data_IF_953540782803
#
_entry.id   IF_953540782803
#
_cell.length_a   1.000
_cell.length_b   1.000
_cell.length_c   1.000
_cell.angle_alpha   90.00
_cell.angle_beta   90.00
_cell.angle_gamma   90.00
#
_symmetry.space_group_name_H-M   'P 1'
#
loop_
_entity.id
_entity.type
_entity.pdbx_description
1 polymer ?
#
# COMPACT_ATOMS: atom_id res chain seq x y z
N UNK A 1 35.04 4.86 -18.41
CA UNK A 1 33.61 4.34 -18.61
C UNK A 1 33.27 2.78 -17.60
N UNK A 2 34.29 2.28 -18.04
CA UNK A 2 33.90 0.64 -17.74
C UNK A 2 34.32 0.78 -15.79
N UNK A 3 35.01 1.18 -15.72
CA UNK A 3 35.75 1.26 -13.88
C UNK A 3 34.69 1.93 -12.68
N UNK A 4 33.93 3.13 -13.71
CA UNK A 4 33.06 3.77 -13.20
C UNK A 4 31.55 3.05 -12.83
N UNK A 5 31.15 2.13 -13.63
CA UNK A 5 30.22 1.34 -13.78
C UNK A 5 30.19 0.20 -12.60
N UNK A 6 31.68 -0.08 -13.02
CA UNK A 6 31.93 -1.02 -11.69
C UNK A 6 31.97 -0.43 -9.92
N UNK A 7 32.43 0.24 -10.06
CA UNK A 7 32.34 0.98 -8.53
C UNK A 7 30.78 1.72 -8.32
N UNK A 8 29.73 2.05 -9.12
CA UNK A 8 29.14 2.46 -8.95
C UNK A 8 27.63 0.93 -8.46
N UNK A 9 28.53 -0.52 -9.57
CA UNK A 9 27.64 -1.44 -9.35
C UNK A 9 27.88 -2.19 -7.76
N UNK A 10 29.37 -2.01 -7.40
CA UNK A 10 30.05 -2.60 -6.14
C UNK A 10 29.50 -1.67 -5.00
N UNK A 11 29.15 -0.34 -4.87
CA UNK A 11 28.15 -0.03 -3.98
C UNK A 11 27.02 -0.38 -3.64
N UNK A 12 26.32 -0.65 -5.07
CA UNK A 12 25.05 -0.88 -5.29
C UNK A 12 24.91 -2.14 -3.99
N UNK A 13 26.04 -3.12 -4.25
CA UNK A 13 26.17 -4.63 -3.70
C UNK A 13 25.81 -4.55 -2.26
N UNK A 14 26.77 -3.51 -2.14
CA UNK A 14 27.36 -3.13 -0.57
C UNK A 14 26.43 -2.60 -0.10
N UNK A 15 24.91 -1.66 -0.45
CA UNK A 15 23.69 -0.98 -0.21
C UNK A 15 23.15 -2.38 0.02
N UNK A 16 22.81 -2.70 -0.49
CA UNK A 16 21.79 -3.99 -0.95
C UNK A 16 22.23 -5.23 0.51
N UNK A 17 23.22 -5.56 0.15
CA UNK A 17 23.89 -6.51 1.07
C UNK A 17 23.65 -5.88 2.81
N UNK A 18 23.92 -4.60 3.30
CA UNK A 18 23.77 -3.93 4.48
C UNK A 18 22.18 -3.91 5.11
N UNK A 19 21.21 -3.82 3.71
CA UNK A 19 19.89 -3.42 4.02
C UNK A 19 19.62 -5.10 4.08
N UNK A 20 19.83 -6.13 3.40
CA UNK A 20 19.66 -7.39 4.36
C UNK A 20 19.69 -7.96 5.51
N UNK A 21 21.27 -7.37 5.76
CA UNK A 21 21.91 -7.58 7.02
C UNK A 21 20.81 -7.05 8.12
N UNK A 22 20.86 -5.67 8.05
CA UNK A 22 19.64 -5.23 8.80
C UNK A 22 18.38 -5.49 8.99
N UNK A 23 17.57 -5.70 7.82
CA UNK A 23 16.56 -6.69 7.87
C UNK A 23 16.43 -7.94 8.62
N UNK A 24 17.41 -8.82 8.02
CA UNK A 24 17.71 -9.97 8.86
C UNK A 24 17.96 -10.02 10.56
N UNK A 25 19.05 -8.98 11.01
CA UNK A 25 19.15 -8.30 12.15
C UNK A 25 17.66 -8.12 12.99
N UNK A 26 17.06 -7.38 12.70
CA UNK A 26 15.72 -6.64 12.81
C UNK A 26 14.65 -7.78 13.15
N UNK A 27 14.66 -8.93 12.14
CA UNK A 27 13.88 -10.02 12.15
C UNK A 27 14.22 -10.67 13.02
N UNK A 28 15.74 -11.11 13.63
CA UNK A 28 16.14 -12.22 14.43
C UNK A 28 16.18 -11.06 16.10
N UNK A 29 15.90 -10.02 16.38
CA UNK A 29 16.43 -9.30 17.50
C UNK A 29 14.95 -9.06 17.95
N UNK A 30 13.90 -8.88 17.19
CA UNK A 30 12.40 -8.66 17.52
C UNK A 30 12.11 -9.79 17.46
N UNK A 31 10.75 -9.60 18.88
CA UNK A 31 10.20 -11.25 18.88
C UNK A 31 9.11 -11.13 17.81
N UNK A 32 8.44 -12.13 18.14
CA UNK A 32 7.50 -12.63 16.62
C UNK A 32 6.31 -11.84 17.24
N UNK A 33 5.45 -11.14 16.64
CA UNK A 33 4.25 -10.74 16.57
C UNK A 33 3.33 -12.01 16.05
N UNK A 34 2.32 -12.50 17.25
CA UNK A 34 1.36 -13.66 16.69
C UNK A 34 -0.20 -12.52 16.80
N UNK A 35 -0.79 -13.43 16.46
CA UNK A 35 -2.60 -12.56 16.29
C UNK A 35 -2.57 -12.38 17.54
N UNK A 36 -3.34 -11.81 17.78
CA UNK A 36 -4.07 -11.21 18.76
C UNK A 36 -5.54 -11.43 18.93
N UNK A 37 -6.64 -12.12 19.58
CA UNK A 37 -8.69 -11.08 19.68
C UNK A 37 -8.34 -10.08 19.53
N UNK A 38 -7.73 -9.43 20.18
CA UNK A 38 -7.81 -7.66 20.39
C UNK A 38 -7.86 -7.02 19.36
N UNK A 39 -7.29 -7.49 18.17
CA UNK A 39 -6.77 -7.03 16.79
C UNK A 39 -8.21 -6.89 16.14
N UNK A 40 -9.24 -8.11 16.57
CA UNK A 40 -10.19 -7.79 16.20
C UNK A 40 -11.79 -7.16 16.73
N UNK A 41 -11.49 -6.63 17.60
CA UNK A 41 -12.37 -5.72 18.67
C UNK A 41 -12.27 -4.14 18.23
N UNK A 42 -13.25 -3.81 17.70
CA UNK A 42 -13.16 -2.17 17.09
C UNK A 42 -13.80 -1.77 18.15
N UNK A 43 -13.86 -0.52 17.88
CA UNK A 43 -14.64 0.65 18.96
C UNK A 43 -15.77 0.43 18.59
N UNK A 44 -16.20 0.40 17.07
CA UNK A 44 -17.85 0.33 16.81
C UNK A 44 -17.81 -1.05 16.04
N UNK A 45 -19.10 -1.81 16.80
CA UNK A 45 -19.46 -2.91 16.71
C UNK A 45 -21.25 -2.90 16.15
N UNK A 46 -21.55 -1.76 16.04
CA UNK A 46 -23.16 -1.47 15.92
C UNK A 46 -23.20 -2.15 14.47
N UNK A 47 -24.36 -3.09 14.53
CA UNK A 47 -25.46 -3.77 13.63
C UNK A 47 -26.68 -2.96 13.40
N UNK A 48 -26.29 -2.45 12.13
CA UNK A 48 -27.77 -1.36 11.04
C UNK A 48 -28.39 -2.48 10.58
N UNK A 49 -29.77 -2.66 10.16
CA UNK A 49 -30.24 -3.20 8.88
C UNK A 49 -29.66 -4.32 8.97
N UNK A 50 -29.62 -5.14 10.12
CA UNK A 50 -28.67 -6.85 9.77
C UNK A 50 -27.59 -6.81 9.34
N UNK A 51 -26.80 -5.84 9.46
CA UNK A 51 -25.40 -6.09 8.77
C UNK A 51 -24.43 -5.96 10.16
N UNK A 52 -23.73 -6.55 10.41
CA UNK A 52 -22.54 -6.47 11.78
C UNK A 52 -21.28 -5.63 11.09
N UNK A 53 -21.13 -4.48 12.41
CA UNK A 53 -19.98 -3.61 12.38
C UNK A 53 -20.33 -3.04 11.18
N UNK A 54 -21.16 -2.43 10.75
CA UNK A 54 -21.99 -1.80 9.77
C UNK A 54 -21.01 -0.54 8.66
N UNK A 55 -21.04 0.45 9.59
CA UNK A 55 -19.62 1.20 9.47
C UNK A 55 -18.52 0.78 8.59
N UNK A 56 -18.20 -0.33 9.12
CA UNK A 56 -16.46 -0.48 8.82
C UNK A 56 -16.67 -1.54 7.60
N UNK A 57 -17.95 -1.67 7.41
CA UNK A 57 -18.10 -2.59 5.91
C UNK A 57 -18.30 -1.40 5.24
N UNK A 58 -19.40 -0.64 5.37
CA UNK A 58 -19.88 0.34 4.58
C UNK A 58 -18.52 1.09 4.04
N UNK A 59 -17.72 1.87 5.14
CA UNK A 59 -16.50 2.58 4.66
C UNK A 59 -15.48 2.05 3.85
N UNK A 60 -15.25 0.72 3.77
CA UNK A 60 -14.46 -0.30 2.75
C UNK A 60 -15.06 -0.15 1.34
N UNK A 61 -16.28 0.58 0.70
CA UNK A 61 -16.61 0.62 -0.70
C UNK A 61 -16.13 1.74 -1.12
N UNK A 62 -15.68 3.09 -0.75
CA UNK A 62 -14.65 3.62 -1.00
C UNK A 62 -13.62 3.27 -1.88
N UNK A 63 -13.16 2.67 -1.75
CA UNK A 63 -12.08 1.53 -2.14
C UNK A 63 -12.24 0.67 -3.40
N UNK A 64 -13.82 0.56 -3.88
CA UNK A 64 -14.33 0.05 -4.68
C UNK A 64 -14.60 1.13 -5.62
N UNK A 65 -14.96 2.34 -5.36
CA UNK A 65 -15.70 3.29 -6.56
C UNK A 65 -14.45 4.05 -7.29
N UNK A 66 -13.55 4.12 -6.51
CA UNK A 66 -11.72 4.79 -6.56
C UNK A 66 -11.50 3.44 -7.74
N UNK A 67 -11.38 2.10 -7.05
CA UNK A 67 -10.21 1.13 -7.95
C UNK A 67 -11.04 0.70 -8.97
N UNK A 68 -12.25 0.39 -9.42
CA UNK A 68 -12.74 -0.03 -10.23
C UNK A 68 -12.92 0.75 -11.33
N UNK A 69 -13.18 2.03 -11.62
CA UNK A 69 -13.07 3.30 -12.26
C UNK A 69 -11.51 3.29 -12.98
N UNK A 70 -10.44 3.03 -12.13
CA UNK A 70 -8.92 3.68 -12.05
C UNK A 70 -7.96 2.33 -12.82
N UNK A 71 -8.66 1.28 -12.17
CA UNK A 71 -8.64 -0.11 -13.21
C UNK A 71 -8.59 0.28 -14.51
N UNK A 72 -9.98 0.69 -15.16
CA UNK A 72 -10.64 0.44 -16.64
C UNK A 72 -9.29 1.18 -17.36
N UNK A 73 -9.41 2.77 -16.50
CA UNK A 73 -8.59 3.52 -16.88
C UNK A 73 -7.32 3.54 -17.34
N UNK A 74 -6.77 2.49 -16.21
CA UNK A 74 -5.54 2.04 -16.72
C UNK A 74 -5.18 1.25 -17.91
N UNK A 75 -5.98 -0.20 -18.21
CA UNK A 75 -6.02 -1.07 -18.99
C UNK A 75 -6.57 -0.47 -20.08
N UNK A 76 -7.24 0.65 -20.53
CA UNK A 76 -7.98 1.23 -21.24
C UNK A 76 -6.92 2.06 -22.35
N UNK A 77 -5.33 2.57 -21.53
CA UNK A 77 -4.45 3.18 -22.19
C UNK A 77 -5.00 4.55 -22.64
N UNK A 78 -6.42 5.04 -21.89
CA UNK A 78 -6.97 6.36 -22.00
C UNK A 78 -7.13 7.20 -20.80
N UNK A 79 -6.36 8.35 -20.74
CA UNK A 79 -6.53 9.52 -19.99
C UNK A 79 -5.59 9.48 -19.21
N UNK A 80 -4.87 8.38 -18.76
CA UNK A 80 -4.03 8.35 -18.02
C UNK A 80 -2.31 8.78 -18.31
N UNK A 81 -1.34 9.96 -17.79
CA UNK A 81 -0.51 9.64 -18.63
C UNK A 81 0.84 9.05 -18.13
N UNK A 82 0.33 7.32 -18.51
CA UNK A 82 1.47 6.43 -18.33
C UNK A 82 2.03 6.38 -19.92
N UNK A 83 3.16 6.56 -19.62
CA UNK A 83 4.33 6.41 -21.00
C UNK A 83 5.25 4.99 -20.89
N UNK A 84 5.34 4.19 -19.64
CA UNK A 84 6.16 3.16 -19.83
C UNK A 84 5.27 2.26 -19.33
N UNK A 85 5.53 1.01 -20.76
CA UNK A 85 4.75 -0.52 -20.87
C UNK A 85 4.89 -1.18 -19.19
N UNK A 86 5.57 -1.11 -18.31
CA UNK A 86 5.94 -1.47 -17.21
C UNK A 86 5.10 -0.61 -15.67
N UNK A 87 4.58 0.37 -16.54
CA UNK A 87 3.45 1.14 -15.36
C UNK A 87 2.28 0.64 -15.38
N UNK A 88 1.71 0.34 -16.43
CA UNK A 88 0.34 -0.43 -16.85
C UNK A 88 0.36 -1.75 -15.93
N UNK A 89 1.21 -2.39 -15.30
CA UNK A 89 1.06 -3.91 -14.66
C UNK A 89 1.04 -2.88 -13.48
N UNK A 90 1.76 -2.39 -12.82
CA UNK A 90 1.58 -1.86 -11.39
C UNK A 90 0.58 -0.76 -11.31
N UNK A 91 0.01 -0.26 -12.29
CA UNK A 91 -1.05 0.82 -12.18
C UNK A 91 -2.24 -0.26 -11.61
N UNK A 92 -2.48 -1.01 -13.06
CA UNK A 92 -3.59 -2.15 -12.95
C UNK A 92 -3.45 -3.10 -11.32
N UNK A 93 -2.50 -3.36 -10.89
CA UNK A 93 -2.12 -4.31 -9.99
C UNK A 93 -2.82 -3.38 -8.78
N UNK A 94 -1.78 -1.92 -8.82
CA UNK A 94 -2.71 -0.83 -7.02
C UNK A 94 -4.20 -0.92 -7.71
N UNK A 95 -4.68 -0.79 -8.43
CA UNK A 95 -6.17 0.05 -8.46
C UNK A 95 -7.33 -2.03 -8.33
N UNK A 96 -6.58 -2.50 -8.66
CA UNK A 96 -7.25 -4.01 -8.91
C UNK A 96 -7.34 -4.42 -7.09
N UNK A 97 -5.85 -4.16 -6.47
CA UNK A 97 -5.49 -4.37 -4.90
C UNK A 97 -6.73 -3.53 -4.30
N UNK A 98 -6.49 -2.19 -4.82
CA UNK A 98 -7.98 -1.59 -3.98
C UNK A 98 -9.41 -2.12 -4.03
N UNK A 99 -9.94 -2.21 -5.30
CA UNK A 99 -10.99 -2.66 -5.66
C UNK A 99 -10.88 -4.29 -5.07
N UNK A 100 -10.05 -5.05 -4.87
CA UNK A 100 -10.15 -6.26 -3.82
C UNK A 100 -10.28 -5.58 -2.56
N UNK A 101 -9.62 -4.98 -2.15
CA UNK A 101 -9.68 -4.44 -0.56
C UNK A 101 -10.94 -4.52 0.19
N UNK A 102 -12.02 -3.50 -1.05
CA UNK A 102 -13.28 -3.57 -0.65
C UNK A 102 -13.99 -4.75 0.00
N UNK A 103 -14.22 -5.55 -0.79
CA UNK A 103 -14.56 -7.22 -0.51
C UNK A 103 -13.53 -8.04 0.42
N UNK A 104 -12.80 -7.45 0.66
CA UNK A 104 -12.39 -8.48 1.55
C UNK A 104 -12.01 -7.87 3.03
N UNK A 105 -12.08 -6.67 2.55
CA UNK A 105 -12.63 -5.58 3.95
C UNK A 105 -13.82 -6.06 4.61
N UNK A 106 -15.25 -5.83 3.56
CA UNK A 106 -16.36 -6.33 3.61
C UNK A 106 -16.50 -7.80 4.45
N UNK A 107 -15.44 -8.94 3.63
CA UNK A 107 -15.79 -10.06 4.08
C UNK A 107 -15.20 -10.14 5.49
N UNK A 108 -14.16 -9.34 6.11
CA UNK A 108 -13.38 -9.65 7.27
C UNK A 108 -14.30 -9.05 8.34
N UNK A 109 -14.97 -7.38 8.32
CA UNK A 109 -15.46 -6.60 9.16
C UNK A 109 -17.46 -7.92 9.54
N UNK A 110 -17.55 -8.51 8.45
CA UNK A 110 -19.08 -9.26 8.97
C UNK A 110 -18.62 -10.19 9.68
N UNK A 111 -17.73 -10.84 10.20
CA UNK A 111 -17.27 -11.17 11.16
C UNK A 111 -15.71 -11.64 11.01
N UNK A 112 -15.53 -10.10 12.25
CA UNK A 112 -13.58 -10.23 12.45
C UNK A 112 -12.99 -11.98 13.16
N UNK A 113 -11.96 -12.18 12.36
CA UNK A 113 -11.64 -13.48 12.64
C UNK A 113 -10.15 -13.59 12.06
N UNK A 114 -9.30 -14.17 12.40
CA UNK A 114 -7.62 -14.43 11.88
C UNK A 114 -7.62 -15.18 10.62
N UNK A 115 -9.06 -16.07 9.96
CA UNK A 115 -8.93 -16.81 9.11
C UNK A 115 -9.56 -15.66 7.75
N UNK A 116 -10.13 -14.52 8.02
CA UNK A 116 -10.78 -13.50 6.76
C UNK A 116 -9.87 -12.56 7.37
N UNK A 117 -8.96 -11.81 7.73
CA UNK A 117 -8.26 -10.80 8.22
C UNK A 117 -7.17 -10.80 6.78
N UNK A 118 -6.97 -11.78 6.61
CA UNK A 118 -5.62 -12.28 5.29
C UNK A 118 -6.61 -11.80 4.45
N UNK A 119 -7.86 -11.42 4.05
CA UNK A 119 -8.59 -11.09 2.72
C UNK A 119 -8.72 -9.72 2.51
N UNK A 120 -8.80 -9.21 3.66
CA UNK A 120 -8.20 -7.34 4.03
C UNK A 120 -6.75 -6.89 3.81
N UNK A 121 -6.08 -7.94 4.14
CA UNK A 121 -4.66 -7.24 4.33
C UNK A 121 -4.15 -7.96 2.95
N UNK A 122 -4.14 -8.71 2.07
CA UNK A 122 -3.55 -9.60 0.65
C UNK A 122 -3.65 -8.32 -0.08
N UNK A 123 -5.08 -7.85 -0.34
CA UNK A 123 -5.33 -6.83 -1.61
C UNK A 123 -4.67 -5.65 -1.26
N UNK A 124 -4.26 -5.26 -0.15
CA UNK A 124 -3.67 -4.02 0.56
C UNK A 124 -2.11 -4.09 0.55
N UNK A 125 -1.72 -5.64 0.76
CA UNK A 125 -0.51 -5.65 0.41
C UNK A 125 0.39 -5.71 -1.30
N UNK A 126 -0.26 -6.05 -2.09
CA UNK A 126 -0.26 -6.02 -3.46
C UNK A 126 -0.59 -4.26 -3.80
N UNK A 127 -1.65 -3.75 -3.30
CA UNK A 127 -1.25 -2.34 -3.97
C UNK A 127 -0.24 -1.41 -3.49
N UNK A 128 -0.06 -1.87 -2.28
CA UNK A 128 1.59 -1.33 -1.48
C UNK A 128 2.50 -1.73 -2.28
N UNK A 129 2.84 -2.64 -2.96
CA UNK A 129 4.10 -3.51 -3.62
C UNK A 129 3.79 -2.67 -5.04
N UNK A 130 2.73 -3.09 -5.48
CA UNK A 130 2.34 -1.96 -6.72
C UNK A 130 2.95 -0.94 -6.84
N UNK A 131 2.55 0.39 -5.98
CA UNK A 131 2.66 1.37 -5.98
C UNK A 131 4.25 1.61 -5.87
N UNK A 132 5.00 1.17 -5.37
CA UNK A 132 6.41 1.12 -4.63
C UNK A 132 6.92 0.94 -6.12
N UNK A 133 6.71 -0.09 -6.10
CA UNK A 133 6.95 -0.44 -8.00
C UNK A 133 7.04 0.55 -8.65
N UNK A 134 6.19 1.45 -9.21
CA UNK A 134 5.43 2.51 -9.88
C UNK A 134 6.32 3.67 -10.01
N UNK A 135 6.27 3.69 -8.60
CA UNK A 135 7.49 4.87 -7.63
C UNK A 135 8.91 4.79 -8.20
N UNK A 136 9.04 3.49 -8.32
CA UNK A 136 10.71 3.24 -8.75
C UNK A 136 10.94 3.10 -10.18
N UNK A 137 9.82 2.94 -10.86
CA UNK A 137 9.67 2.87 -12.74
C UNK A 137 9.85 4.11 -12.46
N UNK A 138 8.49 5.28 -12.20
CA UNK A 138 8.94 7.25 -12.40
C UNK A 138 10.49 7.32 -11.67
N UNK A 139 10.94 7.06 -11.32
CA UNK A 139 12.33 8.00 -9.63
C UNK A 139 13.53 7.53 -10.74
N UNK A 140 13.24 6.09 -11.13
CA UNK A 140 15.15 5.43 -11.58
C UNK A 140 15.10 4.82 -12.79
N UNK A 141 14.31 3.31 -12.68
CA UNK A 141 14.20 3.24 -14.08
C UNK A 141 13.32 1.47 -14.30
N UNK A 142 12.59 1.46 -15.28
CA UNK A 142 11.38 0.99 -15.53
C UNK A 142 11.85 -0.98 -15.30
N UNK A 143 12.92 -1.35 -15.87
CA UNK A 143 13.62 -2.97 -16.07
C UNK A 143 13.58 -2.82 -13.92
N UNK A 144 14.14 -2.14 -13.55
CA UNK A 144 14.36 -2.32 -11.71
C UNK A 144 12.91 -2.33 -11.03
N UNK A 145 12.24 -1.21 -11.77
CA UNK A 145 10.35 -1.07 -11.14
C UNK A 145 9.74 -2.63 -11.40
N UNK A 146 9.85 -3.16 -12.90
CA UNK A 146 9.31 -4.48 -12.83
C UNK A 146 9.99 -5.62 -11.92
N UNK A 147 11.09 -5.38 -11.90
CA UNK A 147 11.81 -6.57 -10.98
C UNK A 147 11.49 -6.50 -9.86
N UNK A 148 11.44 -5.34 -9.25
CA UNK A 148 10.28 -4.94 -7.71
C UNK A 148 9.19 -5.49 -7.91
N UNK A 149 8.03 -5.18 -9.00
CA UNK A 149 7.16 -5.80 -8.63
C UNK A 149 7.18 -7.16 -8.54
N UNK A 150 7.80 -7.96 -9.04
CA UNK A 150 7.42 -9.25 -8.82
C UNK A 150 8.17 -9.81 -7.56
N UNK A 151 9.38 -9.43 -7.33
CA UNK A 151 9.82 -9.41 -6.12
C UNK A 151 9.26 -9.33 -4.79
N UNK A 152 8.25 -7.78 -4.66
CA UNK A 152 7.71 -7.47 -3.69
C UNK A 152 6.35 -8.63 -3.56
N UNK A 153 5.51 -9.12 -4.82
CA UNK A 153 4.34 -9.92 -5.16
C UNK A 153 5.05 -10.79 -4.31
N UNK A 154 6.33 -12.11 -4.80
CA UNK A 154 6.32 -13.10 -4.53
C UNK A 154 6.73 -12.85 -2.72
N UNK A 155 7.91 -11.76 -3.06
CA UNK A 155 7.33 -11.70 -0.87
C UNK A 155 6.09 -11.51 -0.29
N UNK A 156 5.20 -10.97 -0.87
CA UNK A 156 3.52 -10.78 -0.02
C UNK A 156 3.17 -12.51 -0.15
N UNK A 157 3.50 -13.33 -1.31
CA UNK A 157 3.00 -14.87 -0.45
C UNK A 157 3.84 -15.52 0.22
N UNK A 158 5.24 -15.31 0.17
CA UNK A 158 6.13 -15.72 1.49
C UNK A 158 5.59 -15.07 2.59
N UNK A 159 5.06 -13.96 3.07
CA UNK A 159 4.38 -13.24 4.29
C UNK A 159 3.46 -13.60 4.20
N UNK A 160 2.71 -14.61 3.65
CA UNK A 160 1.25 -14.71 4.00
C UNK A 160 1.43 -16.23 4.21
N UNK A 161 2.50 -17.04 3.73
CA UNK A 161 2.54 -18.41 4.13
C UNK A 161 3.16 -18.67 5.72
N UNK A 162 4.38 -17.52 5.64
CA UNK A 162 4.85 -17.61 7.05
C UNK A 162 3.84 -16.93 8.33
N UNK A 163 2.75 -16.40 8.09
CA UNK A 163 2.21 -15.80 8.82
C UNK A 163 1.56 -16.94 9.22
N UNK A 164 0.99 -17.75 8.28
CA UNK A 164 -0.13 -18.75 8.32
C UNK A 164 0.45 -20.08 9.22
N UNK A 165 1.92 -20.17 8.91
CA UNK A 165 2.53 -21.21 9.57
C UNK A 165 3.22 -20.99 10.80
N UNK A 166 3.71 -19.63 10.92
CA UNK A 166 4.55 -19.43 11.91
C UNK A 166 3.81 -18.69 13.08
N UNK A 167 2.53 -18.33 13.01
CA UNK A 167 1.50 -17.46 13.54
C UNK A 167 2.51 -15.82 13.73
N UNK A 168 3.38 -15.37 13.12
CA UNK A 168 3.95 -14.28 12.46
C UNK A 168 3.82 -13.35 11.60
N UNK A 169 3.13 -12.01 11.95
CA UNK A 169 2.65 -10.47 11.43
C UNK A 169 3.80 -10.05 10.51
N UNK A 170 4.85 -10.40 11.54
CA UNK A 170 5.84 -9.14 11.09
C UNK A 170 6.33 -8.66 9.70
N UNK A 171 6.37 -9.78 8.66
CA UNK A 171 7.12 -9.70 7.70
C UNK A 171 5.47 -9.44 6.76
N UNK A 172 4.15 -9.71 7.18
CA UNK A 172 2.82 -8.52 6.32
C UNK A 172 3.01 -7.02 7.00
N UNK A 173 3.61 -6.89 8.31
CA UNK A 173 3.33 -5.55 8.65
C UNK A 173 4.38 -4.52 8.00
N UNK A 174 5.67 -5.27 7.62
CA UNK A 174 6.61 -4.17 6.70
C UNK A 174 5.88 -3.50 5.32
N UNK A 175 4.71 -4.31 4.47
CA UNK A 175 4.26 -3.94 3.49
C UNK A 175 3.63 -2.52 4.17
N UNK A 176 3.09 -2.58 5.06
CA UNK A 176 2.72 -1.09 5.80
C UNK A 176 3.46 -0.40 6.26
N UNK A 177 4.54 -0.18 6.65
CA UNK A 177 5.23 0.87 7.56
C UNK A 177 6.38 0.77 6.20
N UNK A 178 6.90 0.15 5.47
CA UNK A 178 8.17 0.41 4.73
C UNK A 178 7.88 1.33 3.33
N UNK A 179 6.60 1.31 2.93
CA UNK A 179 6.02 2.87 1.82
C UNK A 179 5.79 3.91 2.88
N UNK A 180 5.42 3.90 4.06
CA UNK A 180 5.51 5.56 4.82
C UNK A 180 6.61 6.10 4.52
N UNK A 181 8.15 5.56 4.42
CA UNK A 181 9.22 5.83 4.81
C UNK A 181 9.86 6.07 3.37
N UNK A 182 9.66 5.16 2.16
CA UNK A 182 10.66 5.08 1.35
C UNK A 182 9.88 5.45 0.36
N UNK A 183 8.39 5.58 0.09
CA UNK A 183 7.68 6.94 -0.67
C UNK A 183 8.27 7.79 -0.75
N UNK A 184 7.71 9.03 0.54
CA UNK A 184 8.48 9.83 1.25
C UNK A 184 10.19 10.46 0.12
N UNK A 185 11.02 9.28 1.30
CA UNK A 185 12.39 9.73 1.13
C UNK A 185 12.70 9.61 -0.49
N UNK A 186 12.19 8.33 -1.30
CA UNK A 186 12.06 8.37 -2.94
C UNK A 186 11.88 9.46 -3.72
N UNK A 187 10.81 10.04 -3.24
CA UNK A 187 10.46 11.66 -3.90
C UNK A 187 11.34 12.72 -3.36
N UNK A 188 11.68 12.81 -2.30
CA UNK A 188 12.59 13.99 -2.33
C UNK A 188 14.22 13.71 -3.01
N UNK A 189 14.91 12.16 -2.99
CA UNK A 189 15.76 12.44 -3.20
C UNK A 189 16.05 12.04 -4.82
N UNK A 190 14.84 11.68 -5.55
CA UNK A 190 15.37 11.50 -6.48
C UNK A 190 14.12 12.31 -7.65
N UNK A 191 14.31 13.00 -8.77
CA UNK A 191 14.05 13.54 -9.77
C UNK A 191 13.08 12.67 -10.15
N UNK A 192 11.35 13.84 -10.68
CA UNK A 192 9.90 12.74 -10.83
C UNK A 192 10.67 12.80 -12.62
N UNK A 193 9.88 12.06 -13.55
CA UNK A 193 9.65 11.90 -14.28
C UNK A 193 8.80 12.99 -14.82
N UNK A 194 7.83 12.67 -14.13
CA UNK A 194 6.43 13.32 -14.38
C UNK A 194 5.85 14.39 -13.65
N UNK A 195 4.86 15.27 -13.87
CA UNK A 195 4.67 16.64 -13.60
C UNK A 195 3.68 16.02 -11.86
N UNK A 196 2.95 17.07 -11.41
CA UNK A 196 2.10 16.91 -10.22
C UNK A 196 2.86 16.09 -9.23
N UNK A 197 4.12 15.37 -9.10
CA UNK A 197 5.35 14.80 -7.81
C UNK A 197 4.60 15.29 -6.71
N UNK A 198 3.90 16.27 -6.47
CA UNK A 198 3.25 16.17 -4.83
C UNK A 198 2.15 15.59 -4.41
N UNK A 199 1.57 15.20 -5.22
CA UNK A 199 0.52 14.36 -4.92
C UNK A 199 1.10 13.19 -4.14
N UNK A 200 2.31 11.93 -4.56
CA UNK A 200 3.22 11.57 -3.92
C UNK A 200 2.80 12.18 -2.21
N UNK A 201 3.36 13.23 -1.66
CA UNK A 201 3.13 13.71 -0.18
C UNK A 201 2.00 13.82 0.12
N UNK A 202 0.81 13.76 -0.63
CA UNK A 202 -0.83 14.11 -0.60
C UNK A 202 -1.40 12.53 -0.21
N UNK A 203 -0.88 11.68 -0.54
CA UNK A 203 -1.02 10.07 -0.73
C UNK A 203 -0.65 9.59 0.60
N UNK A 204 0.82 9.97 0.85
CA UNK A 204 1.47 9.36 2.31
C UNK A 204 0.96 10.11 3.28
N UNK A 205 0.62 11.26 3.31
CA UNK A 205 -0.24 12.23 3.99
C UNK A 205 -1.26 11.44 4.72
N UNK A 206 -2.59 11.28 3.56
CA UNK A 206 -3.37 10.67 3.76
C UNK A 206 -3.33 9.20 4.76
N UNK A 207 -2.20 8.81 4.07
CA UNK A 207 -2.06 7.01 4.62
C UNK A 207 -1.79 6.97 6.06
N UNK A 208 -0.86 8.38 6.40
CA UNK A 208 -0.28 8.18 7.87
C UNK A 208 -0.98 8.75 8.78
N UNK A 209 -1.96 9.89 8.05
CA UNK A 209 -3.51 9.92 8.83
C UNK A 209 -4.53 9.02 9.36
N UNK A 210 -4.71 7.83 8.23
CA UNK A 210 -5.48 6.69 8.34
C UNK A 210 -4.87 5.92 9.50
N UNK A 211 -3.28 5.33 9.75
CA UNK A 211 -2.67 5.08 10.41
C UNK A 211 -3.05 5.63 12.09
N UNK A 212 -2.36 6.81 11.80
CA UNK A 212 -3.23 7.52 13.30
C UNK A 212 -4.65 6.90 13.50
N UNK A 213 -5.85 7.30 12.57
CA UNK A 213 -6.56 7.29 13.36
C UNK A 213 -7.50 5.82 13.81
N UNK A 214 -6.71 4.68 12.85
CA UNK A 214 -6.71 3.46 13.20
C UNK A 214 -6.49 2.97 14.93
N UNK A 215 -4.54 3.79 15.53
CA UNK A 215 -4.44 3.49 16.71
C UNK A 215 -5.11 4.17 17.36
N UNK A 216 -5.89 5.38 17.09
CA UNK A 216 -6.69 6.19 17.96
C UNK A 216 -8.73 5.98 18.14
N UNK A 217 -8.95 4.45 17.38
CA UNK A 217 -9.86 4.43 16.96
C UNK A 217 -10.69 4.25 18.53
N UNK A 218 -10.97 3.64 19.57
CA UNK A 218 -11.71 4.33 20.67
C UNK A 218 -11.83 5.93 20.95
N UNK A 219 -10.57 6.41 20.97
CA UNK A 219 -11.00 8.13 21.29
C UNK A 219 -11.09 8.65 19.95
N UNK A 220 -10.95 8.51 18.68
CA UNK A 220 -12.04 9.24 17.81
C UNK A 220 -13.16 8.78 17.97
N UNK A 221 -13.94 7.73 18.50
CA UNK A 221 -15.37 7.32 18.24
C UNK A 221 -15.79 8.07 19.53
N UNK A 222 -14.97 8.11 20.47
CA UNK A 222 -15.62 9.36 22.00
C UNK A 222 -15.67 11.11 21.08
N UNK A 223 -14.66 11.19 20.41
CA UNK A 223 -14.89 12.24 19.98
C UNK A 223 -15.92 12.56 18.92
N UNK A 224 -16.29 11.67 18.28
CA UNK A 224 -16.87 11.96 17.45
C UNK A 224 -18.56 11.90 17.67
N UNK A 225 -18.75 11.56 18.64
CA UNK A 225 -20.03 11.38 19.73
C UNK A 225 -20.48 10.17 19.37
N UNK A 226 -19.14 9.43 19.07
CA UNK A 226 -20.15 7.52 18.61
C UNK A 226 -20.44 8.03 16.95
N UNK A 227 -20.64 8.77 16.24
CA UNK A 227 -20.92 8.82 15.05
C UNK A 227 -19.98 7.85 14.10
N UNK A 228 -18.83 8.43 14.42
CA UNK A 228 -17.81 7.39 13.27
C UNK A 228 -16.60 7.10 14.23
N UNK A 229 -16.05 4.86 14.19
CA UNK A 229 -14.95 5.14 14.93
C UNK A 229 -13.71 5.03 13.83
N UNK A 230 -12.70 5.11 14.64
CA UNK A 230 -11.24 5.53 14.43
C UNK A 230 -10.80 4.64 12.88
N UNK A 231 -11.42 3.62 13.52
CA UNK A 231 -11.51 2.34 12.34
C UNK A 231 -12.02 2.87 10.69
N UNK A 232 -13.54 3.43 11.11
CA UNK A 232 -14.59 3.22 10.07
C UNK A 232 -13.70 4.83 9.31
N UNK A 233 -13.04 5.75 10.08
CA UNK A 233 -12.68 6.63 9.50
C UNK A 233 -10.83 6.22 8.76
N UNK A 234 -10.11 5.07 9.16
CA UNK A 234 -8.81 4.96 8.48
C UNK A 234 -9.39 4.19 6.99
N UNK A 235 -10.54 3.53 7.07
CA UNK A 235 -10.68 3.13 5.67
C UNK A 235 -11.29 4.54 4.67
N UNK A 236 -12.03 5.59 5.10
CA UNK A 236 -12.12 6.93 4.12
C UNK A 236 -10.83 7.72 4.06
N UNK A 237 -9.58 7.74 5.17
CA UNK A 237 -8.31 8.39 4.79
C UNK A 237 -7.54 7.18 3.70
N UNK A 238 -8.10 6.03 4.17
CA UNK A 238 -7.06 5.10 2.93
C UNK A 238 -7.53 5.54 1.27
N UNK A 239 -9.19 5.38 1.90
CA UNK A 239 -9.29 5.60 0.04
C UNK A 239 -9.11 6.96 -0.69
N UNK A 240 -8.54 7.97 0.24
CA UNK A 240 -8.18 9.48 -0.39
C UNK A 240 -6.47 8.84 -1.06
N UNK A 241 -5.97 7.76 -0.52
CA UNK A 241 -4.63 7.51 -1.26
C UNK A 241 -5.12 7.36 -2.39
N UNK A 242 -5.59 6.07 -2.97
CA UNK A 242 -5.77 6.08 -4.59
C UNK A 242 -6.30 7.04 -5.38
N UNK A 243 -7.57 7.94 -4.41
CA UNK A 243 -8.19 8.98 -5.36
C UNK A 243 -6.85 10.06 -5.46
N UNK A 244 -5.64 10.27 -4.75
CA UNK A 244 -4.68 11.34 -5.03
C UNK A 244 -4.15 10.79 -5.85
N UNK A 245 -3.45 9.77 -6.32
CA UNK A 245 -3.29 8.78 -7.13
C UNK A 245 -3.91 9.21 -8.18
N UNK A 246 -5.18 8.67 -8.04
CA UNK A 246 -5.75 9.22 -9.60
C UNK A 246 -5.86 10.12 -10.34
N UNK A 247 -6.07 11.26 -9.05
CA UNK A 247 -5.75 12.71 -10.11
C UNK A 247 -4.55 13.25 -10.39
N UNK A 248 -3.15 12.50 -9.48
CA UNK A 248 -1.69 12.64 -10.34
C UNK A 248 -2.06 11.81 -11.59
N UNK A 249 -2.51 10.55 -11.99
CA UNK A 249 -2.46 10.03 -13.06
C UNK A 249 -3.52 10.76 -14.33
N UNK A 250 -4.22 11.22 -13.81
CA UNK A 250 -5.04 12.04 -14.33
C UNK A 250 -4.63 13.50 -15.41
N UNK A 251 -3.78 14.32 -14.11
CA UNK A 251 -3.31 15.84 -14.53
C UNK A 251 -1.69 15.74 -14.96
N UNK A 252 -1.17 14.49 -14.64
CA UNK A 252 0.71 14.53 -14.76
C UNK A 252 0.92 14.39 -16.67
N UNK A 253 2.36 15.19 -16.89
CA UNK A 253 2.51 15.33 -18.11
C UNK A 253 4.09 14.82 -17.77
N UNK A 254 4.51 14.36 -19.38
CA UNK A 254 6.01 14.13 -18.75
C UNK A 254 6.57 15.74 -18.76
N UNK A 255 7.96 15.60 -17.45
CA UNK A 255 9.00 16.58 -17.13
C UNK A 255 9.61 16.03 -17.96
N UNK A 256 10.65 15.13 -17.60
CA UNK A 256 11.67 14.33 -18.08
C UNK A 256 11.63 13.35 -19.44
N UNK A 257 12.37 13.26 -20.33
CA UNK A 257 12.02 12.16 -21.11
C UNK A 257 13.20 11.38 -20.58
N UNK A 258 12.91 9.83 -20.39
CA UNK A 258 13.45 8.90 -19.79
C UNK A 258 13.48 7.44 -20.83
N UNK A 259 14.40 7.50 -21.68
CA UNK A 259 14.53 5.95 -22.14
C UNK A 259 13.94 4.93 -21.76
N UNK A 260 13.48 4.03 -22.73
CA UNK A 260 12.92 2.48 -21.84
C UNK A 260 14.09 1.46 -22.16
#
# INVERSE_FOLDING_TARGET
MMQFELVKRENRVRVWGGALLLFVFVMVATPRIPHSPALHLFADMRNFLGVPNTLNVLTSFPFLLIGVPGLVLCLSGSCFGISLKGEVWGWALYYAGAAAAAFGSAYYHLKPDDERVIWDRLPMMISASSVLSNLLIERYDERMGITCLFSLLMLVLVSIACERTFDDLRLCMMFYFVPCVAIPAMVFLFPPKYTHSKYWFWATGFYLLARFVAIADKRVYSVTRYAISGHSLEHLCLAMVPMMLTLMLWFRNIKIARDS
#
